data_IF_210947675350
#
_entry.id   IF_210947675350
#
_cell.length_a   1.000
_cell.length_b   1.000
_cell.length_c   1.000
_cell.angle_alpha   90.00
_cell.angle_beta   90.00
_cell.angle_gamma   90.00
#
_symmetry.space_group_name_H-M   'P 1'
#
loop_
_entity.id
_entity.type
_entity.pdbx_description
1 polymer ?
#
# COMPACT_ATOMS: atom_id res chain seq x y z
N UNK A 1 28.77 -1.56 12.48
CA UNK A 1 28.26 -2.06 12.12
C UNK A 1 29.44 -3.49 12.00
N UNK A 2 29.15 -4.97 11.96
CA UNK A 2 29.88 -6.25 12.10
C UNK A 2 29.81 -6.84 10.89
N UNK A 3 30.67 -7.64 10.55
CA UNK A 3 30.72 -8.01 9.23
C UNK A 3 31.52 -9.59 9.93
N UNK A 4 31.26 -10.61 9.14
CA UNK A 4 32.31 -11.80 9.18
C UNK A 4 33.39 -11.99 8.37
N UNK A 5 34.45 -12.39 8.43
CA UNK A 5 36.05 -12.49 7.75
C UNK A 5 35.42 -13.91 7.14
N UNK A 6 35.59 -13.72 5.87
CA UNK A 6 35.37 -14.73 4.58
C UNK A 6 36.30 -16.08 4.91
N UNK A 7 37.53 -15.66 5.41
CA UNK A 7 38.50 -17.18 5.30
C UNK A 7 38.77 -17.26 6.78
N UNK A 8 38.65 -16.19 8.09
CA UNK A 8 39.01 -16.78 9.56
C UNK A 8 37.50 -16.71 9.97
N UNK A 9 36.36 -16.55 9.67
CA UNK A 9 34.96 -16.57 9.92
C UNK A 9 35.03 -15.86 11.26
N UNK A 10 35.82 -15.14 11.59
CA UNK A 10 35.84 -14.45 12.80
C UNK A 10 35.12 -12.62 12.48
N UNK A 11 34.16 -12.89 13.71
CA UNK A 11 32.81 -11.30 13.44
C UNK A 11 34.14 -10.00 13.70
N UNK A 12 34.02 -9.26 12.71
CA UNK A 12 34.65 -7.76 12.89
C UNK A 12 34.02 -6.85 13.11
N UNK A 13 34.31 -5.78 14.15
CA UNK A 13 33.42 -4.26 14.14
C UNK A 13 33.76 -3.49 13.76
N UNK A 14 33.61 -2.47 12.62
CA UNK A 14 33.53 -1.24 11.86
C UNK A 14 32.60 -0.29 12.35
N UNK A 15 33.20 1.16 12.55
CA UNK A 15 32.15 2.25 13.02
C UNK A 15 32.43 2.96 12.37
N UNK A 16 33.21 3.63 11.43
CA UNK A 16 33.54 4.31 9.96
C UNK A 16 33.73 3.80 8.73
N UNK A 17 34.76 3.38 9.09
CA UNK A 17 34.98 2.97 7.39
C UNK A 17 34.47 1.45 7.33
N UNK A 18 33.59 1.56 6.45
CA UNK A 18 32.91 0.22 6.34
C UNK A 18 34.05 -0.39 5.13
N UNK A 19 34.55 -1.45 4.90
CA UNK A 19 34.94 -1.94 3.58
C UNK A 19 33.78 -2.35 2.84
N UNK A 20 34.81 -3.31 1.83
CA UNK A 20 33.42 -3.71 0.60
C UNK A 20 33.43 -5.13 1.27
N UNK A 21 31.97 -5.88 1.16
CA UNK A 21 31.38 -6.51 1.91
C UNK A 21 30.28 -7.23 0.78
N UNK A 22 29.94 -9.16 1.19
CA UNK A 22 29.09 -9.51 0.00
C UNK A 22 27.74 -9.14 1.24
N UNK A 23 26.66 -9.35 0.84
CA UNK A 23 25.11 -9.88 1.55
C UNK A 23 25.07 -11.10 1.34
N UNK A 24 24.63 -12.07 2.31
CA UNK A 24 24.18 -13.37 2.14
C UNK A 24 22.24 -13.71 3.01
N UNK A 25 22.20 -13.61 1.81
CA UNK A 25 20.15 -13.45 1.51
C UNK A 25 20.06 -14.27 2.53
N UNK A 26 19.08 -14.20 3.43
CA UNK A 26 18.09 -14.66 4.95
C UNK A 26 17.01 -15.92 4.43
N UNK A 27 18.51 -16.84 5.29
CA UNK A 27 18.28 -18.64 5.31
C UNK A 27 17.89 -19.02 3.73
N UNK A 28 19.03 -20.63 4.28
CA UNK A 28 19.22 -21.16 3.12
C UNK A 28 18.60 -22.68 3.24
N UNK A 29 17.66 -22.71 4.16
CA UNK A 29 16.45 -23.71 4.14
C UNK A 29 15.22 -23.54 5.17
N UNK A 30 14.44 -24.29 6.04
CA UNK A 30 13.75 -24.34 6.82
C UNK A 30 13.98 -23.50 7.99
N UNK A 31 15.48 -23.55 8.22
CA UNK A 31 15.99 -23.31 9.84
C UNK A 31 16.82 -22.19 9.58
N UNK A 32 16.63 -21.07 10.47
CA UNK A 32 17.60 -20.33 10.86
C UNK A 32 19.03 -20.66 10.46
N UNK A 33 20.63 -20.09 9.91
CA UNK A 33 21.63 -20.42 9.52
C UNK A 33 22.01 -20.10 10.88
N UNK A 34 23.00 -20.98 11.71
CA UNK A 34 23.91 -21.06 12.53
C UNK A 34 25.37 -20.57 11.68
N UNK A 35 26.33 -19.81 13.10
CA UNK A 35 27.82 -19.64 12.63
C UNK A 35 28.18 -21.19 12.40
N UNK A 36 27.69 -21.84 12.97
CA UNK A 36 28.08 -23.79 12.87
C UNK A 36 28.06 -24.07 11.65
N UNK A 37 26.45 -23.83 10.68
CA UNK A 37 26.54 -23.87 9.39
C UNK A 37 27.18 -23.30 8.37
N UNK A 38 27.64 -22.07 9.08
CA UNK A 38 28.17 -21.24 8.01
C UNK A 38 29.85 -21.62 8.13
N UNK A 39 30.17 -22.74 8.81
CA UNK A 39 31.71 -23.71 8.97
C UNK A 39 31.98 -24.43 7.81
N UNK A 40 30.68 -24.81 7.46
CA UNK A 40 30.51 -26.43 6.41
C UNK A 40 30.40 -25.78 5.69
N UNK A 41 29.98 -24.28 5.09
CA UNK A 41 29.07 -24.02 3.44
C UNK A 41 30.33 -22.84 3.33
N UNK A 42 29.75 -23.14 1.56
CA UNK A 42 30.19 -22.71 0.54
C UNK A 42 30.39 -21.28 0.66
N UNK A 43 29.36 -20.80 0.93
CA UNK A 43 29.25 -19.36 0.54
C UNK A 43 29.94 -18.17 0.92
N UNK A 44 31.16 -18.47 2.08
CA UNK A 44 32.06 -17.69 2.84
C UNK A 44 33.56 -17.65 1.15
N UNK A 45 33.58 -19.33 0.78
CA UNK A 45 34.34 -19.44 -0.06
C UNK A 45 33.59 -18.56 -1.80
N UNK A 46 32.31 -18.55 -2.02
CA UNK A 46 32.11 -17.82 -3.27
C UNK A 46 32.42 -16.37 -2.97
N UNK A 47 32.28 -16.05 -1.36
CA UNK A 47 32.43 -14.56 -1.05
C UNK A 47 34.02 -13.82 -1.81
N UNK A 48 34.63 -15.28 -0.90
CA UNK A 48 35.67 -14.63 -1.32
C UNK A 48 36.61 -15.01 -2.64
N UNK A 49 35.69 -15.95 -3.56
CA UNK A 49 36.40 -16.15 -5.02
C UNK A 49 35.60 -14.76 -5.59
N UNK A 50 34.85 -14.37 -5.40
CA UNK A 50 34.41 -13.31 -5.91
C UNK A 50 35.23 -11.81 -5.81
N UNK A 51 36.37 -11.96 -4.36
CA UNK A 51 37.34 -11.17 -4.40
C UNK A 51 37.01 -10.03 -2.64
N UNK A 52 36.05 -10.64 -2.24
CA UNK A 52 35.64 -10.30 -0.76
C UNK A 52 35.80 -10.69 0.28
N UNK A 53 36.66 -9.62 1.15
CA UNK A 53 36.95 -10.73 2.53
C UNK A 53 35.99 -10.28 3.03
N UNK A 54 35.18 -9.38 3.02
CA UNK A 54 33.76 -9.35 4.49
C UNK A 54 32.40 -10.18 3.63
N UNK A 55 31.86 -10.51 4.76
CA UNK A 55 30.34 -10.59 3.99
C UNK A 55 29.57 -10.56 5.56
N UNK A 56 28.05 -10.01 5.50
CA UNK A 56 27.42 -10.06 6.39
C UNK A 56 26.18 -10.86 5.93
N UNK A 57 26.06 -11.67 7.17
CA UNK A 57 25.11 -12.64 7.45
C UNK A 57 23.40 -11.78 8.83
N UNK A 58 22.34 -11.16 8.47
CA UNK A 58 21.72 -11.43 9.28
C UNK A 58 22.05 -12.01 11.00
N UNK A 59 22.10 -13.51 10.59
CA UNK A 59 22.05 -14.13 11.89
C UNK A 59 23.12 -14.43 12.77
N UNK A 60 24.43 -13.70 12.43
CA UNK A 60 25.63 -13.67 12.82
C UNK A 60 26.01 -12.81 13.27
N UNK A 61 26.13 -11.64 12.19
CA UNK A 61 26.43 -9.80 12.25
C UNK A 61 25.67 -8.97 13.32
N UNK A 62 23.99 -9.77 13.96
CA UNK A 62 23.10 -8.90 14.16
C UNK A 62 23.30 -9.35 15.97
N UNK A 63 23.10 -8.68 17.03
CA UNK A 63 23.04 -9.12 18.23
C UNK A 63 21.98 -9.08 18.57
N UNK A 64 21.16 -10.64 18.97
CA UNK A 64 19.88 -10.33 19.23
C UNK A 64 19.38 -10.69 20.46
N UNK A 65 20.36 -10.24 20.98
CA UNK A 65 20.52 -10.33 22.74
C UNK A 65 20.38 -8.71 23.44
N UNK A 66 21.09 -7.73 22.10
CA UNK A 66 20.70 -6.97 22.65
C UNK A 66 19.76 -5.77 21.63
N UNK A 67 18.52 -5.25 22.66
CA UNK A 67 17.46 -4.71 21.90
C UNK A 67 17.66 -3.45 21.21
N UNK A 68 18.92 -2.74 21.95
CA UNK A 68 19.13 -1.63 20.88
C UNK A 68 19.87 -1.69 19.90
N UNK A 69 20.80 -2.83 19.80
CA UNK A 69 21.70 -3.20 18.81
C UNK A 69 20.91 -3.37 17.69
N UNK A 70 19.92 -4.33 17.96
CA UNK A 70 18.55 -5.42 17.07
C UNK A 70 18.19 -3.92 17.11
N UNK A 71 17.39 -3.22 16.99
CA UNK A 71 16.84 -1.95 17.21
C UNK A 71 17.40 -0.88 15.43
N UNK A 72 18.79 -0.88 15.61
CA UNK A 72 19.77 0.00 15.31
C UNK A 72 19.97 -0.84 14.20
N UNK A 73 20.51 -2.30 14.25
CA UNK A 73 20.72 -2.70 13.01
C UNK A 73 19.27 -3.23 11.98
N UNK A 74 17.87 -3.47 13.11
CA UNK A 74 16.96 -3.36 11.62
C UNK A 74 16.56 -1.95 11.00
N UNK A 75 16.55 -0.87 11.55
CA UNK A 75 16.53 0.76 11.13
C UNK A 75 17.43 0.84 9.92
N UNK A 76 18.87 0.27 10.07
CA UNK A 76 19.96 0.28 8.97
C UNK A 76 20.33 -0.82 7.84
N UNK A 77 18.92 -1.67 7.97
CA UNK A 77 19.69 -3.18 7.51
C UNK A 77 19.13 -2.58 5.81
N UNK A 78 18.43 -1.73 5.20
CA UNK A 78 18.66 -1.27 4.09
C UNK A 78 19.62 -1.00 3.32
N UNK A 79 19.69 -0.03 4.30
CA UNK A 79 21.41 0.96 3.63
C UNK A 79 22.87 -0.36 3.74
N UNK A 80 22.55 -0.97 4.25
CA UNK A 80 23.28 -2.33 4.42
C UNK A 80 23.39 -2.91 3.33
N UNK A 81 21.87 -3.49 2.58
CA UNK A 81 21.59 -4.08 1.29
C UNK A 81 21.95 -3.12 0.66
N UNK A 82 21.72 -2.10 0.63
CA UNK A 82 22.05 -0.67 -0.94
C UNK A 82 23.73 -0.79 -1.18
N UNK A 83 24.41 -0.23 0.01
CA UNK A 83 25.51 -0.23 0.26
C UNK A 83 26.79 -1.01 0.09
N UNK A 84 26.38 -2.42 -0.21
CA UNK A 84 26.62 -3.79 -0.19
C UNK A 84 27.28 -4.26 -1.86
N UNK A 85 28.73 -4.67 -1.93
CA UNK A 85 29.35 -4.81 -3.18
C UNK A 85 28.27 -6.00 -3.80
N UNK A 86 27.59 -7.14 -3.33
CA UNK A 86 27.28 -7.87 -4.11
C UNK A 86 26.17 -8.71 -3.58
N UNK A 87 24.91 -9.08 -3.50
CA UNK A 87 24.06 -10.02 -2.52
C UNK A 87 24.15 -11.67 -2.94
N UNK A 88 24.33 -12.58 -2.40
CA UNK A 88 23.95 -13.55 -3.13
C UNK A 88 22.43 -14.11 -2.19
N UNK A 89 22.11 -14.64 -3.28
CA UNK A 89 20.98 -15.19 -3.29
C UNK A 89 20.94 -16.78 -3.33
N UNK A 90 20.60 -17.78 -2.45
CA UNK A 90 20.83 -18.91 -2.40
C UNK A 90 19.10 -19.52 -2.71
N UNK A 91 19.04 -20.12 -3.76
CA UNK A 91 17.65 -20.93 -4.23
C UNK A 91 18.35 -22.41 -3.65
N UNK A 92 17.71 -23.00 -2.57
CA UNK A 92 18.32 -24.27 -2.16
C UNK A 92 16.96 -24.98 -2.42
N UNK A 93 15.92 -25.04 -3.43
CA UNK A 93 14.99 -25.55 -3.94
C UNK A 93 15.00 -25.45 -5.23
N UNK A 94 15.95 -24.61 -5.85
CA UNK A 94 16.05 -24.32 -7.41
C UNK A 94 17.84 -25.35 -7.52
N UNK A 95 16.87 -26.32 -9.12
CA UNK A 95 18.24 -27.28 -9.29
C UNK A 95 18.20 -26.85 -10.89
N UNK A 96 19.58 -27.35 -11.68
CA UNK A 96 19.51 -27.10 -12.82
C UNK A 96 18.91 -28.53 -13.19
N UNK A 97 18.08 -28.37 -14.11
CA UNK A 97 17.80 -29.35 -15.10
C UNK A 97 19.08 -30.18 -15.76
N UNK A 98 19.39 -31.60 -15.45
CA UNK A 98 20.83 -31.99 -15.68
C UNK A 98 20.70 -32.51 -17.60
N UNK A 99 19.57 -32.43 -18.70
CA UNK A 99 19.66 -33.06 -19.93
C UNK A 99 20.35 -31.80 -20.91
N UNK A 100 21.60 -31.28 -20.80
CA UNK A 100 22.70 -31.12 -21.59
C UNK A 100 22.33 -31.76 -22.95
N UNK A 101 22.19 -31.52 -24.19
CA UNK A 101 22.02 -32.32 -25.36
C UNK A 101 20.98 -32.32 -26.14
N UNK A 102 19.79 -32.18 -26.18
CA UNK A 102 18.82 -31.98 -27.19
C UNK A 102 18.94 -30.97 -28.42
N UNK A 103 20.17 -31.22 -28.90
CA UNK A 103 20.26 -31.09 -30.48
C UNK A 103 21.07 -30.02 -30.92
N UNK A 104 21.62 -29.46 -29.41
CA UNK A 104 23.50 -28.47 -30.40
C UNK A 104 22.74 -26.53 -29.71
N UNK A 105 21.51 -26.62 -28.97
CA UNK A 105 20.51 -25.61 -28.78
C UNK A 105 20.43 -25.18 -27.12
N UNK A 106 20.96 -24.25 -26.49
CA UNK A 106 20.83 -23.89 -25.61
C UNK A 106 19.10 -23.61 -24.93
N UNK A 107 19.04 -24.45 -24.06
CA UNK A 107 17.48 -24.86 -23.60
C UNK A 107 17.25 -23.25 -22.94
N UNK A 108 16.07 -22.66 -23.23
CA UNK A 108 15.26 -21.67 -22.33
C UNK A 108 15.53 -21.81 -21.04
N UNK A 109 15.48 -20.87 -20.28
CA UNK A 109 15.65 -20.04 -18.79
C UNK A 109 14.96 -21.18 -17.84
N UNK A 110 13.58 -20.85 -18.63
CA UNK A 110 12.22 -22.01 -17.93
C UNK A 110 12.32 -23.18 -17.97
N UNK A 111 13.00 -23.77 -18.75
CA UNK A 111 13.25 -25.24 -18.82
C UNK A 111 14.84 -25.56 -18.16
N UNK A 112 15.95 -24.75 -18.38
CA UNK A 112 17.24 -24.80 -17.47
C UNK A 112 16.91 -25.10 -15.87
N UNK A 113 15.97 -23.94 -15.57
CA UNK A 113 15.83 -23.83 -13.90
C UNK A 113 14.21 -23.84 -14.29
N UNK A 114 13.21 -24.28 -13.95
CA UNK A 114 12.01 -25.01 -13.72
C UNK A 114 11.13 -24.76 -12.23
N UNK A 115 11.83 -24.75 -11.35
CA UNK A 115 11.53 -24.10 -10.01
C UNK A 115 12.07 -22.73 -10.15
N UNK A 116 12.54 -22.17 -10.66
CA UNK A 116 12.67 -20.91 -10.75
C UNK A 116 12.13 -19.97 -9.80
N UNK A 117 10.45 -19.69 -11.03
CA UNK A 117 9.71 -19.00 -10.58
C UNK A 117 8.69 -19.44 -9.10
N UNK A 118 8.63 -20.93 -8.93
CA UNK A 118 7.80 -21.17 -7.74
C UNK A 118 9.02 -21.25 -6.53
N UNK A 119 10.44 -20.58 -6.58
CA UNK A 119 11.03 -20.56 -5.46
C UNK A 119 10.74 -19.84 -4.13
N UNK A 120 10.48 -20.58 -2.66
CA UNK A 120 10.31 -19.92 -1.87
C UNK A 120 10.78 -18.71 -1.28
N UNK A 121 12.24 -18.61 -1.77
CA UNK A 121 12.75 -17.18 -2.06
C UNK A 121 12.05 -16.06 -2.18
N UNK A 122 11.12 -16.15 -3.37
CA UNK A 122 10.31 -14.65 -3.59
C UNK A 122 8.94 -14.73 -2.89
N UNK A 123 8.76 -15.79 -1.73
CA UNK A 123 7.59 -15.55 -0.58
C UNK A 123 7.64 -15.08 0.35
N UNK A 124 9.39 -14.88 0.67
CA UNK A 124 9.63 -14.28 2.11
C UNK A 124 9.12 -12.90 1.92
N UNK A 125 9.07 -12.50 3.21
CA UNK A 125 9.26 -10.64 3.43
C UNK A 125 10.97 -10.38 3.51
N UNK A 126 11.45 -10.72 4.32
CA UNK A 126 12.76 -9.91 4.26
C UNK A 126 13.70 -9.79 2.72
N UNK A 127 13.45 -10.62 1.74
CA UNK A 127 14.03 -10.88 0.53
C UNK A 127 13.62 -10.16 -0.36
N UNK A 128 12.44 -9.30 0.06
CA UNK A 128 12.18 -8.32 -0.71
C UNK A 128 13.19 -7.04 -0.98
N UNK A 129 13.61 -6.57 0.43
CA UNK A 129 14.94 -5.74 0.63
C UNK A 129 16.07 -6.21 -0.04
N UNK A 130 16.45 -7.39 -0.10
CA UNK A 130 17.71 -7.59 -0.50
C UNK A 130 17.59 -7.91 -2.21
N UNK A 131 16.39 -8.06 -2.78
CA UNK A 131 15.87 -8.15 -4.24
C UNK A 131 16.54 -6.46 -4.88
N UNK A 132 15.83 -5.78 -4.27
CA UNK A 132 15.29 -4.09 -4.30
C UNK A 132 16.83 -3.28 -4.20
N UNK A 133 17.36 -3.43 -2.77
CA UNK A 133 18.28 -2.30 -2.87
C UNK A 133 20.22 -2.83 -3.21
N UNK A 134 20.03 -3.82 -2.86
CA UNK A 134 21.15 -4.29 -3.82
C UNK A 134 21.69 -3.63 -5.30
N UNK A 135 22.69 -3.27 -5.36
CA UNK A 135 22.83 -3.24 -7.49
C UNK A 135 23.07 -4.17 -7.97
N UNK A 136 23.59 -5.06 -7.18
CA UNK A 136 24.08 -6.54 -8.14
C UNK A 136 23.69 -7.67 -7.05
N UNK A 137 22.76 -8.71 -7.79
CA UNK A 137 22.51 -9.82 -6.98
C UNK A 137 23.04 -10.93 -7.60
N UNK A 138 23.23 -12.23 -6.96
CA UNK A 138 23.42 -13.15 -7.93
C UNK A 138 22.55 -14.77 -7.26
N UNK A 139 22.24 -14.73 -7.71
CA UNK A 139 21.16 -15.98 -7.72
C UNK A 139 22.15 -17.68 -7.78
N UNK A 140 22.07 -18.41 -6.74
CA UNK A 140 22.42 -19.51 -6.47
C UNK A 140 21.53 -20.66 -6.53
N UNK A 141 22.02 -21.89 -7.25
CA UNK A 141 21.39 -22.79 -7.54
C UNK A 141 21.40 -23.84 -5.65
N UNK A 142 20.70 -24.92 -5.65
CA UNK A 142 21.09 -25.87 -4.59
C UNK A 142 22.47 -26.17 -4.42
N UNK A 143 23.23 -26.57 -5.60
CA UNK A 143 24.33 -26.60 -5.45
C UNK A 143 25.46 -26.12 -5.74
N UNK A 144 25.48 -24.71 -5.43
CA UNK A 144 25.94 -23.30 -5.09
C UNK A 144 26.96 -23.02 -6.82
N UNK A 145 25.91 -23.28 -7.38
CA UNK A 145 26.28 -22.75 -8.99
C UNK A 145 25.36 -21.37 -9.44
N UNK A 146 26.41 -20.65 -9.99
CA UNK A 146 25.49 -19.36 -10.21
C UNK A 146 24.38 -19.66 -11.33
N UNK A 147 23.14 -19.32 -11.19
CA UNK A 147 22.23 -19.57 -11.68
C UNK A 147 22.18 -18.21 -13.15
N UNK A 148 22.01 -17.27 -12.75
CA UNK A 148 22.54 -15.88 -13.24
C UNK A 148 22.12 -14.11 -12.23
N UNK A 149 22.59 -13.34 -12.78
CA UNK A 149 22.56 -11.79 -12.13
C UNK A 149 20.83 -11.58 -12.52
N UNK A 150 20.60 -10.37 -11.38
CA UNK A 150 19.57 -9.74 -11.10
C UNK A 150 19.31 -9.08 -12.84
N UNK A 151 20.10 -8.48 -13.21
CA UNK A 151 20.34 -7.71 -14.54
C UNK A 151 19.79 -8.62 -15.68
N UNK A 152 20.70 -9.88 -15.44
CA UNK A 152 20.00 -10.38 -16.78
C UNK A 152 18.79 -11.04 -16.52
N UNK A 153 18.32 -11.40 -15.17
CA UNK A 153 16.66 -12.19 -15.13
C UNK A 153 15.70 -11.27 -14.82
N UNK A 154 16.06 -9.70 -15.56
CA UNK A 154 14.89 -8.52 -15.18
C UNK A 154 13.61 -8.83 -15.42
N UNK A 155 13.29 -9.21 -16.78
CA UNK A 155 11.94 -9.78 -17.08
C UNK A 155 11.13 -10.40 -16.65
N UNK A 156 11.81 -11.55 -16.10
CA UNK A 156 11.44 -13.16 -15.16
C UNK A 156 11.53 -12.46 -13.81
N UNK A 157 12.33 -12.02 -13.36
CA UNK A 157 11.77 -11.17 -11.47
C UNK A 157 10.57 -9.91 -12.07
N UNK A 158 10.33 -9.55 -12.91
CA UNK A 158 9.42 -8.35 -12.89
C UNK A 158 8.24 -9.50 -13.15
N UNK A 159 8.18 -10.21 -14.22
CA UNK A 159 6.62 -11.04 -14.08
C UNK A 159 6.17 -12.12 -12.80
N UNK A 160 7.51 -12.42 -11.96
CA UNK A 160 7.40 -13.32 -10.96
C UNK A 160 7.12 -12.43 -9.59
N UNK A 161 7.88 -11.05 -9.51
CA UNK A 161 7.16 -9.87 -8.52
C UNK A 161 6.18 -9.00 -8.41
N UNK A 162 5.53 -8.77 -9.81
CA UNK A 162 5.05 -7.70 -9.92
C UNK A 162 6.32 -6.42 -10.13
N UNK A 163 7.23 -6.40 -9.72
CA UNK A 163 8.51 -4.65 -9.61
C UNK A 163 8.79 -4.82 -10.66
N UNK A 164 8.46 -3.42 -11.42
CA UNK A 164 8.77 -2.88 -12.87
C UNK A 164 10.53 -2.83 -12.57
N UNK A 165 10.14 -3.18 -14.15
CA UNK A 165 12.16 -3.63 -14.22
C UNK A 165 12.65 -2.10 -14.24
N UNK A 166 12.54 -1.17 -14.27
CA UNK A 166 13.09 0.22 -13.94
C UNK A 166 13.91 -0.13 -12.52
N UNK A 167 13.28 -0.46 -11.45
CA UNK A 167 12.72 -0.54 -9.69
C UNK A 167 14.18 -1.50 -9.76
N UNK A 168 14.08 -2.92 -10.23
CA UNK A 168 14.84 -3.62 -10.31
C UNK A 168 16.52 -3.36 -10.77
N UNK A 169 16.62 -2.72 -12.20
CA UNK A 169 17.42 -2.03 -12.73
C UNK A 169 18.49 -0.99 -11.64
N UNK A 170 17.87 -0.88 -10.41
CA UNK A 170 18.47 0.58 -10.02
C UNK A 170 17.54 1.92 -9.66
N UNK A 171 16.31 2.09 -10.16
CA UNK A 171 15.95 3.01 -9.92
C UNK A 171 15.48 3.10 -8.72
N UNK A 172 15.28 4.73 -8.24
CA UNK A 172 14.46 4.27 -6.85
C UNK A 172 13.48 3.57 -6.59
N UNK A 173 12.87 3.17 -5.32
CA UNK A 173 11.47 2.97 -5.48
C UNK A 173 10.77 3.71 -4.78
N UNK A 174 10.86 4.78 -4.10
CA UNK A 174 10.09 5.74 -4.53
C UNK A 174 9.80 6.75 -5.41
N UNK A 175 9.68 6.05 -6.35
CA UNK A 175 9.08 7.00 -7.87
C UNK A 175 8.14 5.91 -7.91
N UNK A 176 7.83 4.61 -7.03
CA UNK A 176 6.51 4.04 -7.26
C UNK A 176 5.37 4.80 -6.23
N UNK A 177 4.25 4.55 -6.02
CA UNK A 177 3.94 4.13 -5.30
C UNK A 177 3.26 3.96 -3.98
N UNK A 178 2.76 4.37 -2.93
CA UNK A 178 3.32 3.27 -1.60
C UNK A 178 2.12 1.95 -2.17
N UNK A 179 1.13 2.47 -2.76
CA UNK A 179 0.12 1.08 -3.02
C UNK A 179 0.50 -0.40 -4.01
N UNK A 180 1.66 0.16 -4.64
CA UNK A 180 2.38 -0.32 -5.60
C UNK A 180 3.54 -1.10 -5.15
N UNK A 181 4.06 -0.39 -3.90
CA UNK A 181 5.21 -0.96 -3.02
C UNK A 181 4.35 -1.74 -2.28
N UNK A 182 3.54 -1.65 -1.22
CA UNK A 182 2.85 -2.52 -0.46
C UNK A 182 2.45 -3.87 -1.74
N UNK A 183 1.74 -4.08 -2.86
CA UNK A 183 1.77 -5.00 -3.70
C UNK A 183 2.59 -5.96 -4.11
N UNK A 184 4.11 -5.22 -3.78
CA UNK A 184 5.52 -6.05 -4.19
C UNK A 184 5.40 -7.14 -3.14
N UNK A 185 4.59 -6.77 -1.58
CA UNK A 185 4.49 -7.64 -0.74
C UNK A 185 4.03 -8.29 -0.05
N UNK A 186 2.83 -7.89 -1.22
CA UNK A 186 1.48 -8.87 -1.11
C UNK A 186 1.49 -10.48 -1.01
N UNK A 187 2.28 -11.19 -1.29
CA UNK A 187 2.10 -12.70 -1.74
C UNK A 187 3.73 -12.97 -0.36
N UNK A 188 4.31 -12.18 0.08
CA UNK A 188 5.38 -12.37 1.21
C UNK A 188 4.33 -13.04 2.46
N UNK A 189 5.37 -13.43 3.34
CA UNK A 189 5.04 -14.26 4.96
C UNK A 189 6.39 -13.86 5.36
N UNK A 190 6.20 -13.88 6.89
CA UNK A 190 7.55 -13.83 7.69
C UNK A 190 6.75 -14.82 8.92
N UNK A 191 7.73 -14.90 9.19
CA UNK A 191 7.42 -16.11 10.83
C UNK A 191 7.00 -15.55 11.65
N UNK A 192 7.19 -14.23 11.84
CA UNK A 192 6.69 -13.60 12.91
C UNK A 192 5.27 -12.68 12.42
N UNK A 193 4.35 -12.62 12.81
CA UNK A 193 3.06 -11.43 12.33
C UNK A 193 3.57 -10.12 12.06
N UNK A 194 4.66 -9.66 13.09
CA UNK A 194 4.65 -8.27 12.92
C UNK A 194 6.24 -7.73 11.94
N UNK A 195 6.79 -8.92 12.10
CA UNK A 195 8.21 -8.66 10.62
C UNK A 195 7.27 -8.27 9.66
N UNK A 196 5.92 -8.71 9.02
CA UNK A 196 5.19 -8.29 7.66
C UNK A 196 5.15 -6.82 7.51
N UNK A 197 5.68 -5.79 9.04
CA UNK A 197 5.61 -4.59 8.96
C UNK A 197 7.50 -3.89 8.87
N UNK A 198 8.04 -4.70 10.13
CA UNK A 198 9.40 -4.68 9.73
C UNK A 198 10.23 -4.81 9.03
N UNK A 199 10.08 -5.75 7.85
CA UNK A 199 10.68 -6.15 6.65
C UNK A 199 10.23 -5.31 5.19
N UNK A 200 9.37 -4.05 5.75
CA UNK A 200 8.98 -3.14 4.71
C UNK A 200 9.30 -2.02 5.13
N UNK A 201 9.92 -1.50 6.17
CA UNK A 201 10.11 -0.14 6.85
C UNK A 201 11.37 0.38 6.19
N UNK A 202 12.54 -0.19 5.61
CA UNK A 202 13.78 0.62 4.73
C UNK A 202 12.65 0.96 2.93
N UNK A 203 12.05 -0.07 2.64
CA UNK A 203 11.89 0.14 1.45
C UNK A 203 10.19 1.43 1.31
N UNK A 204 10.20 1.77 2.60
CA UNK A 204 8.81 2.71 2.80
C UNK A 204 9.72 4.30 3.67
N UNK A 205 11.18 3.74 3.90
CA UNK A 205 11.71 5.01 4.86
C UNK A 205 11.68 5.14 6.06
N UNK A 206 10.86 4.13 6.48
CA UNK A 206 9.92 4.47 7.84
C UNK A 206 10.82 4.24 9.45
N UNK A 207 11.43 5.14 10.33
CA UNK A 207 12.34 4.55 10.97
C UNK A 207 10.92 4.03 12.34
N UNK A 208 10.90 3.09 12.75
CA UNK A 208 10.03 2.77 14.07
C UNK A 208 10.64 1.89 15.14
N UNK A 209 10.48 1.98 16.47
CA UNK A 209 10.84 0.67 17.57
C UNK A 209 10.23 -0.21 17.19
N UNK A 210 10.48 -1.77 17.35
CA UNK A 210 10.10 -3.02 17.08
C UNK A 210 9.56 -2.95 18.61
N UNK A 211 8.23 -3.49 18.32
CA UNK A 211 7.47 -3.93 19.69
C UNK A 211 6.97 -5.52 19.49
N UNK A 212 7.98 -6.26 19.65
CA UNK A 212 7.82 -7.98 19.56
C UNK A 212 6.68 -8.03 20.35
N UNK A 213 5.57 -8.95 20.06
CA UNK A 213 3.91 -9.10 20.44
C UNK A 213 3.15 -8.05 20.22
N UNK A 214 3.24 -7.29 19.44
CA UNK A 214 2.01 -6.55 18.89
C UNK A 214 1.00 -6.80 17.65
N UNK A 215 2.00 -7.83 17.21
CA UNK A 215 0.92 -8.62 16.04
C UNK A 215 0.83 -7.88 14.71
N UNK A 216 -0.19 -7.58 14.67
CA UNK A 216 -1.18 -7.12 13.48
C UNK A 216 -0.52 -5.76 13.23
N UNK A 217 -0.82 -5.46 14.65
CA UNK A 217 -0.40 -3.54 14.95
C UNK A 217 1.03 -2.93 14.22
N UNK A 218 2.24 -4.14 14.30
CA UNK A 218 3.25 -3.49 13.78
C UNK A 218 2.32 -2.73 12.17
N UNK A 219 1.81 -3.62 11.46
CA UNK A 219 1.64 -3.13 10.13
C UNK A 219 0.73 -1.59 9.85
N UNK A 220 -0.03 -1.57 11.26
CA UNK A 220 -0.98 -0.42 11.38
C UNK A 220 -0.01 0.88 11.54
N UNK A 221 0.91 0.99 12.22
CA UNK A 221 2.02 1.95 12.97
C UNK A 221 3.10 2.45 11.76
N UNK A 222 3.29 0.81 10.96
CA UNK A 222 4.21 1.46 9.34
C UNK A 222 3.07 2.14 8.81
N UNK A 223 1.87 2.12 8.65
CA UNK A 223 1.27 2.59 7.60
C UNK A 223 1.07 4.25 8.56
N UNK A 224 0.84 4.60 9.29
CA UNK A 224 0.69 5.51 10.24
C UNK A 224 1.80 6.26 10.35
N UNK A 225 3.10 5.84 10.21
CA UNK A 225 4.76 6.20 9.85
C UNK A 225 5.03 6.94 8.69
N UNK A 226 4.53 6.12 7.66
CA UNK A 226 4.12 6.75 6.62
C UNK A 226 3.83 8.21 6.09
N UNK A 227 2.10 8.18 6.51
CA UNK A 227 1.15 8.85 6.82
C UNK A 227 1.65 10.40 7.11
N UNK A 228 2.70 10.19 8.03
CA UNK A 228 3.25 11.06 8.43
C UNK A 228 4.38 11.60 7.37
N UNK A 229 4.62 11.12 7.02
CA UNK A 229 5.78 11.91 5.78
C UNK A 229 5.43 11.53 4.35
N UNK A 230 4.22 11.46 3.79
CA UNK A 230 3.86 11.28 2.29
C UNK A 230 2.64 11.23 2.49
N UNK A 231 2.17 12.27 0.95
CA UNK A 231 1.27 12.56 0.57
C UNK A 231 0.38 11.73 -0.36
N UNK A 232 1.49 10.67 -0.57
CA UNK A 232 0.48 9.59 -1.50
C UNK A 232 -0.41 9.02 -1.09
N UNK A 233 -1.69 9.42 -1.52
CA UNK A 233 -3.20 9.16 -0.91
C UNK A 233 -3.15 7.46 -1.54
N UNK A 234 -2.44 6.92 -2.02
CA UNK A 234 -2.69 5.78 -2.54
C UNK A 234 -2.92 4.37 -1.40
N UNK A 235 -2.03 4.89 -0.06
CA UNK A 235 -2.36 3.93 1.06
C UNK A 235 -3.60 3.36 1.17
N UNK A 236 -4.62 4.54 0.62
CA UNK A 236 -5.49 3.77 1.29
C UNK A 236 -6.83 2.83 0.32
N UNK A 237 -5.80 2.88 -0.90
CA UNK A 237 -6.83 1.82 -1.96
C UNK A 237 -6.35 0.07 -1.66
N UNK A 238 -6.47 -0.04 -0.36
CA UNK A 238 -6.46 -1.34 -0.14
C UNK A 238 -8.04 -1.70 -0.20
N UNK A 239 -8.52 -2.89 -0.44
CA UNK A 239 -9.57 -3.38 -0.73
C UNK A 239 -10.22 -3.49 -1.55
N UNK A 240 -9.89 -2.92 -2.77
CA UNK A 240 -10.57 -2.50 -3.86
C UNK A 240 -10.93 -4.13 -4.49
N UNK A 241 -10.58 -5.16 -3.84
CA UNK A 241 -11.12 -6.53 -4.61
C UNK A 241 -12.39 -6.80 -4.35
N UNK A 242 -13.18 -7.03 -4.43
CA UNK A 242 -14.59 -7.48 -4.51
C UNK A 242 -14.61 -8.38 -3.38
N UNK A 243 -13.29 -9.50 -3.16
CA UNK A 243 -13.63 -10.67 -2.27
C UNK A 243 -13.15 -10.60 -1.24
N UNK A 244 -13.49 -9.37 -0.53
CA UNK A 244 -13.00 -8.31 0.84
C UNK A 244 -13.98 -8.04 1.93
N UNK A 245 -15.60 -8.38 1.39
CA UNK A 245 -16.69 -8.19 1.84
C UNK A 245 -16.81 -8.49 3.55
N UNK A 246 -15.64 -9.62 3.84
CA UNK A 246 -15.92 -10.34 4.95
C UNK A 246 -14.90 -10.47 6.04
N UNK A 247 -14.18 -9.07 5.97
CA UNK A 247 -13.25 -8.68 6.77
C UNK A 247 -13.92 -8.07 8.04
N UNK A 248 -14.12 -9.09 9.19
CA UNK A 248 -15.04 -8.54 10.76
C UNK A 248 -14.52 -7.06 11.02
N UNK A 249 -13.38 -6.36 10.74
CA UNK A 249 -12.49 -5.49 11.45
C UNK A 249 -12.44 -4.25 10.11
N UNK A 250 -13.01 -3.67 9.08
CA UNK A 250 -12.35 -2.71 8.15
C UNK A 250 -12.72 -1.32 8.90
N UNK A 251 -10.75 -1.34 9.42
CA UNK A 251 -10.22 -0.06 10.01
C UNK A 251 -9.95 0.77 8.61
N UNK A 252 -9.40 2.09 8.99
CA UNK A 252 -9.34 2.86 8.21
C UNK A 252 -7.64 2.59 7.52
N UNK A 253 -7.69 1.17 7.98
CA UNK A 253 -5.71 1.12 6.95
C UNK A 253 -6.06 -0.60 7.08
N UNK A 254 -4.75 -0.85 6.17
CA UNK A 254 -5.03 -1.97 6.15
C UNK A 254 -4.38 -3.12 6.53
N UNK A 255 -5.02 -4.40 7.10
CA UNK A 255 -4.30 -5.25 8.50
C UNK A 255 -3.08 -6.08 7.78
N UNK A 256 -2.66 -5.91 6.60
CA UNK A 256 -1.21 -6.17 6.12
C UNK A 256 -0.96 -6.28 4.47
N UNK A 257 0.07 -6.36 4.02
CA UNK A 257 0.00 -6.31 2.44
C UNK A 257 -0.72 -7.23 1.43
N UNK A 258 -1.05 -7.98 1.75
CA UNK A 258 -1.81 -8.59 1.20
C UNK A 258 -2.99 -8.14 0.64
N UNK A 259 -3.69 -7.26 1.58
CA UNK A 259 -5.15 -6.43 0.97
C UNK A 259 -4.49 -5.29 -0.17
N UNK A 260 -3.57 -5.31 -0.60
CA UNK A 260 -2.61 -4.18 -1.66
C UNK A 260 -2.37 -5.36 -2.96
N UNK A 261 -2.92 -6.59 -3.26
CA UNK A 261 -2.48 -7.73 -3.96
C UNK A 261 -3.15 -7.22 -5.10
N UNK A 262 -4.19 -6.59 -5.59
CA UNK A 262 -4.57 -5.76 -6.89
C UNK A 262 -4.09 -4.55 -6.76
N UNK A 263 -3.34 -3.87 -6.09
CA UNK A 263 -2.86 -2.46 -6.31
C UNK A 263 -1.86 -1.97 -6.97
N UNK A 264 -1.25 -3.14 -7.79
CA UNK A 264 -0.02 -2.86 -8.52
C UNK A 264 -0.04 -1.72 -10.23
N UNK A 265 -1.24 -1.47 -10.12
CA UNK A 265 -1.33 -0.44 -11.43
C UNK A 265 -2.17 0.58 -10.84
N UNK A 266 -1.84 1.31 -9.52
CA UNK A 266 -2.69 2.38 -9.02
C UNK A 266 -1.58 3.04 -8.69
N UNK A 267 -1.38 3.77 -9.03
CA UNK A 267 -0.23 5.42 -9.33
C UNK A 267 -1.36 6.90 -8.22
N UNK A 268 -0.90 7.37 -7.72
CA UNK A 268 -0.93 9.15 -7.63
C UNK A 268 -1.29 9.62 -8.46
N UNK A 269 -2.87 10.08 -8.54
CA UNK A 269 -3.32 11.05 -9.97
C UNK A 269 -2.83 12.25 -10.26
N UNK A 270 -1.75 12.26 -10.85
CA UNK A 270 -0.74 13.79 -11.13
C UNK A 270 -1.37 14.22 -12.81
N UNK A 271 -2.36 14.74 -12.73
CA UNK A 271 -2.62 15.38 -13.60
C UNK A 271 -2.33 16.58 -13.55
N UNK A 272 -2.03 17.20 -14.59
CA UNK A 272 -0.94 18.82 -14.72
C UNK A 272 -2.30 20.10 -14.31
N UNK A 273 -3.50 19.39 -14.63
CA UNK A 273 -5.01 20.39 -14.45
C UNK A 273 -5.31 20.35 -13.22
N UNK A 274 -4.70 18.59 -12.49
CA UNK A 274 -5.52 17.99 -11.29
C UNK A 274 -4.64 18.93 -10.00
N UNK A 275 -3.75 19.65 -9.89
CA UNK A 275 -2.91 20.82 -9.25
C UNK A 275 -3.81 21.80 -8.58
N UNK A 276 -5.11 22.08 -9.55
CA UNK A 276 -5.93 22.93 -9.23
C UNK A 276 -7.17 22.30 -9.02
N UNK A 277 -7.39 20.50 -8.69
CA UNK A 277 -8.79 20.14 -8.62
C UNK A 277 -8.64 19.19 -7.56
N UNK A 278 -7.03 18.37 -7.57
CA UNK A 278 -7.49 17.25 -6.53
C UNK A 278 -6.70 17.87 -4.97
N UNK A 279 -5.43 18.10 -4.83
CA UNK A 279 -4.33 18.97 -4.18
C UNK A 279 -5.21 20.02 -3.24
N UNK A 280 -7.14 20.34 -3.74
CA UNK A 280 -7.86 21.07 -3.31
C UNK A 280 -8.79 20.31 -2.60
N UNK A 281 -9.04 18.87 -2.74
CA UNK A 281 -9.79 17.97 -2.46
C UNK A 281 -9.98 16.98 -1.47
N UNK A 282 -8.28 16.74 -1.27
CA UNK A 282 -7.84 15.91 -0.18
C UNK A 282 -6.88 16.78 0.93
N UNK A 283 -7.00 17.43 1.70
CA UNK A 283 -6.19 17.96 2.95
C UNK A 283 -6.15 17.08 4.33
N UNK A 284 -4.85 16.43 4.82
CA UNK A 284 -4.28 16.00 5.67
C UNK A 284 -4.09 17.13 7.02
N UNK A 285 -4.90 17.38 7.95
CA UNK A 285 -4.15 18.08 9.17
C UNK A 285 -4.31 16.77 10.75
N UNK A 286 -3.36 17.69 12.17
CA UNK A 286 -3.83 16.80 12.87
C UNK A 286 -5.11 16.18 13.60
N UNK A 287 -6.17 16.69 12.62
CA UNK A 287 -7.79 16.40 13.20
C UNK A 287 -8.52 15.75 12.34
N UNK A 288 -7.90 15.45 11.40
CA UNK A 288 -7.97 14.59 10.26
C UNK A 288 -7.73 14.19 8.64
N UNK A 289 -8.31 13.25 7.67
CA UNK A 289 -8.69 13.65 6.40
C UNK A 289 -9.62 14.14 6.12
N UNK A 290 -9.31 15.69 5.38
CA UNK A 290 -10.45 16.68 4.81
C UNK A 290 -10.08 16.12 3.67
N UNK A 291 -11.58 15.25 3.32
CA UNK A 291 -12.09 15.41 1.83
C UNK A 291 -12.95 16.43 1.02
N UNK A 292 -12.71 17.72 0.77
CA UNK A 292 -13.72 18.11 -0.29
C UNK A 292 -13.77 17.78 -1.60
N UNK A 293 -15.24 17.06 -1.38
CA UNK A 293 -15.54 16.37 -3.05
C UNK A 293 -16.40 18.01 -3.75
N UNK A 294 -15.22 18.04 -4.78
CA UNK A 294 -16.08 18.82 -5.58
C UNK A 294 -16.86 18.39 -6.66
N UNK A 295 -17.87 18.15 -6.06
CA UNK A 295 -19.07 17.53 -7.24
C UNK A 295 -18.84 18.25 -8.54
N UNK A 296 -18.34 18.44 -9.45
CA UNK A 296 -18.65 19.10 -10.35
C UNK A 296 -20.38 18.86 -11.52
N UNK A 297 -20.80 19.62 -11.41
CA UNK A 297 -22.16 19.74 -12.30
C UNK A 297 -21.89 19.48 -13.53
N UNK A 298 -21.96 17.75 -13.33
CA UNK A 298 -22.45 16.93 -14.58
C UNK A 298 -24.43 17.91 -15.03
N UNK A 299 -24.56 18.48 -15.89
CA UNK A 299 -25.44 18.93 -16.31
C UNK A 299 -26.76 18.44 -15.76
N UNK A 300 -27.07 19.02 -14.31
CA UNK A 300 -28.66 18.53 -14.49
C UNK A 300 -29.05 17.71 -12.98
N UNK A 301 -27.91 17.36 -12.72
CA UNK A 301 -28.14 16.36 -11.04
C UNK A 301 -27.11 16.61 -10.18
N UNK A 302 -27.11 16.90 -8.88
CA UNK A 302 -26.24 17.36 -7.45
C UNK A 302 -26.24 16.05 -6.81
N UNK A 303 -25.89 15.38 -6.20
CA UNK A 303 -25.29 14.13 -5.36
C UNK A 303 -26.61 14.53 -3.97
N UNK A 304 -26.75 15.75 -3.84
CA UNK A 304 -27.85 15.96 -2.59
C UNK A 304 -29.01 15.43 -3.10
N UNK A 305 -29.51 16.17 -4.14
CA UNK A 305 -30.93 15.50 -5.12
C UNK A 305 -30.87 14.18 -4.97
N UNK A 306 -30.22 13.10 -5.55
CA UNK A 306 -29.71 11.90 -5.29
C UNK A 306 -30.07 11.09 -3.79
N UNK A 307 -29.76 11.68 -2.54
CA UNK A 307 -29.44 11.21 -1.71
C UNK A 307 -31.05 11.52 -1.42
N UNK A 308 -31.82 12.55 -1.17
CA UNK A 308 -33.11 12.49 -0.72
C UNK A 308 -34.07 11.87 -1.88
N UNK A 309 -33.91 11.77 -3.17
CA UNK A 309 -34.54 11.01 -3.52
C UNK A 309 -34.24 9.48 -3.45
N UNK A 310 -33.44 8.79 -3.02
CA UNK A 310 -33.23 7.87 -2.83
C UNK A 310 -33.42 7.32 -0.97
N UNK A 311 -33.68 8.57 -0.48
CA UNK A 311 -34.26 8.41 1.26
C UNK A 311 -32.46 8.20 1.92
N UNK A 312 -31.28 8.38 1.23
CA UNK A 312 -30.63 8.52 2.16
C UNK A 312 -30.08 9.25 3.31
N UNK A 313 -30.89 9.23 4.48
CA UNK A 313 -30.76 10.42 5.57
C UNK A 313 -29.25 10.40 6.04
N UNK A 314 -28.90 9.47 5.97
CA UNK A 314 -27.28 9.73 6.62
C UNK A 314 -26.34 9.97 5.79
N UNK A 315 -26.18 9.94 4.30
CA UNK A 315 -25.58 10.60 3.50
C UNK A 315 -25.91 12.14 3.03
N UNK A 316 -27.19 12.40 2.67
CA UNK A 316 -27.54 14.08 2.36
C UNK A 316 -27.86 14.48 4.10
N UNK A 317 -27.32 13.90 5.05
CA UNK A 317 -27.04 15.22 6.28
C UNK A 317 -25.76 15.04 6.10
N UNK A 318 -24.61 14.10 5.59
CA UNK A 318 -23.20 14.57 5.66
C UNK A 318 -23.01 15.89 4.28
N UNK A 319 -23.71 15.93 3.65
CA UNK A 319 -23.58 16.21 2.54
C UNK A 319 -24.15 18.08 2.88
N UNK A 320 -25.04 17.64 3.79
CA UNK A 320 -25.42 19.36 4.27
C UNK A 320 -24.42 19.98 5.45
N UNK A 321 -24.39 19.14 6.20
CA UNK A 321 -23.08 20.18 7.21
C UNK A 321 -21.82 20.02 6.50
N UNK A 322 -21.83 19.49 5.27
CA UNK A 322 -20.61 19.47 4.89
C UNK A 322 -20.59 20.54 4.03
N UNK A 323 -21.92 21.27 3.80
CA UNK A 323 -21.94 22.81 3.16
C UNK A 323 -22.18 22.61 1.50
N UNK A 324 -22.57 21.73 1.19
CA UNK A 324 -23.54 21.30 -0.31
C UNK A 324 -24.84 22.50 -0.48
N UNK A 325 -24.56 22.99 -1.73
CA UNK A 325 -26.01 23.63 -2.22
C UNK A 325 -27.24 23.50 -1.85
N UNK A 326 -28.26 23.97 -1.19
CA UNK A 326 -29.56 23.78 -1.13
C UNK A 326 -30.31 24.15 -2.39
N UNK A 327 -29.66 24.54 -2.96
CA UNK A 327 -30.65 25.77 -4.27
C UNK A 327 -30.15 25.15 -5.55
N UNK A 328 -29.59 23.99 -5.34
CA UNK A 328 -29.24 22.98 -6.50
C UNK A 328 -30.57 22.24 -7.46
N UNK A 329 -30.85 22.44 -8.63
CA UNK A 329 -31.74 22.28 -9.44
C UNK A 329 -31.25 20.88 -9.95
N UNK A 330 -32.36 19.70 -10.09
CA UNK A 330 -32.60 18.74 -11.05
C UNK A 330 -32.74 19.17 -12.52
N UNK A 331 -33.16 18.46 -13.50
CA UNK A 331 -33.53 18.92 -14.77
C UNK A 331 -35.20 19.37 -14.98
N UNK A 332 -35.80 19.07 -13.82
CA UNK A 332 -36.95 19.43 -13.85
C UNK A 332 -37.37 20.68 -13.04
N UNK A 333 -36.36 21.33 -12.55
CA UNK A 333 -36.30 22.64 -11.80
C UNK A 333 -36.47 22.32 -10.25
N UNK A 334 -36.11 20.92 -9.83
CA UNK A 334 -36.56 20.69 -8.18
C UNK A 334 -35.44 20.76 -7.89
N UNK A 335 -35.69 21.61 -6.50
CA UNK A 335 -34.51 21.65 -5.51
C UNK A 335 -34.55 20.40 -4.56
N UNK A 336 -33.90 20.08 -3.66
CA UNK A 336 -33.87 18.81 -2.20
C UNK A 336 -34.90 18.93 -1.67
N UNK A 337 -35.65 20.12 -1.59
CA UNK A 337 -36.08 20.54 -0.70
C UNK A 337 -37.93 20.48 -1.15
N UNK A 338 -38.09 20.60 -2.84
CA UNK A 338 -39.02 20.12 -3.19
C UNK A 338 -39.68 18.85 -3.46
N UNK A 339 -38.50 18.32 -3.98
CA UNK A 339 -38.05 16.28 -4.12
C UNK A 339 -38.42 16.25 -2.65
N UNK A 340 -38.02 16.37 -1.62
CA UNK A 340 -38.00 16.34 0.18
C UNK A 340 -39.79 15.94 0.23
N UNK A 341 -40.38 17.63 -0.14
CA UNK A 341 -41.94 17.89 0.10
C UNK A 341 -42.78 16.95 -0.80
N UNK A 342 -42.29 16.58 -1.91
CA UNK A 342 -42.93 15.71 -3.18
C UNK A 342 -43.01 14.29 -2.43
N UNK A 343 -41.93 13.79 -1.90
CA UNK A 343 -41.67 12.37 -1.20
C UNK A 343 -42.30 12.15 0.38
N UNK A 344 -42.59 13.18 0.76
CA UNK A 344 -43.15 13.22 2.29
C UNK A 344 -42.00 13.11 3.23
N UNK A 345 -40.48 13.20 2.60
CA UNK A 345 -39.72 12.85 3.34
C UNK A 345 -39.25 14.47 4.88
N UNK A 346 -40.28 13.92 5.70
CA UNK A 346 -40.53 15.11 6.95
C UNK A 346 -39.55 15.47 7.79
N UNK A 347 -38.55 15.02 8.15
CA UNK A 347 -37.35 14.60 9.27
C UNK A 347 -36.15 15.23 7.39
N UNK A 348 -36.13 15.01 6.54
CA UNK A 348 -35.10 15.67 5.15
C UNK A 348 -35.82 16.97 5.09
N UNK A 349 -37.29 17.40 5.25
CA UNK A 349 -37.81 18.65 4.65
C UNK A 349 -37.29 19.26 6.42
N UNK A 350 -36.99 19.28 7.37
CA UNK A 350 -36.73 19.70 8.77
C UNK A 350 -35.90 19.92 8.55
N UNK A 351 -34.51 19.22 8.10
CA UNK A 351 -32.87 19.46 7.75
C UNK A 351 -32.58 20.24 7.09
N UNK A 352 -33.03 20.17 5.69
CA UNK A 352 -33.04 21.16 4.68
C UNK A 352 -33.57 23.01 5.62
N UNK A 353 -34.63 22.60 6.11
CA UNK A 353 -35.23 24.12 6.11
C UNK A 353 -34.39 24.86 7.61
N UNK A 354 -33.79 23.69 8.26
CA UNK A 354 -32.53 23.96 9.66
C UNK A 354 -31.44 24.56 9.30
N UNK A 355 -31.14 24.31 7.66
CA UNK A 355 -29.75 24.51 7.05
C UNK A 355 -30.08 26.07 5.98
N UNK A 356 -31.34 26.38 6.16
CA UNK A 356 -31.54 27.61 5.18
C UNK A 356 -31.93 27.32 3.66
N UNK A 357 -32.66 25.79 3.62
CA UNK A 357 -33.39 25.86 2.09
C UNK A 357 -34.00 26.92 2.01
N UNK A 358 -34.44 27.43 0.72
CA UNK A 358 -35.34 28.50 0.52
C UNK A 358 -37.07 27.65 0.14
N UNK A 359 -37.82 27.80 1.22
CA UNK A 359 -38.99 27.61 1.36
C UNK A 359 -39.92 27.99 0.32
N UNK A 360 -39.72 28.96 -0.73
CA UNK A 360 -40.13 29.74 -1.63
C UNK A 360 -40.27 28.96 -2.82
N UNK A 361 -39.21 28.14 -3.07
CA UNK A 361 -38.34 27.69 -4.16
C UNK A 361 -39.70 27.35 -5.22
N UNK A 362 -39.51 26.93 -6.43
CA UNK A 362 -40.67 26.68 -7.09
C UNK A 362 -39.85 26.07 -8.97
N UNK A 363 -40.77 24.84 -8.50
CA UNK A 363 -39.72 23.76 -9.70
C UNK A 363 -40.26 25.07 -11.60
N UNK A 364 -40.16 24.24 -12.48
CA UNK A 364 -40.52 24.84 -13.87
C UNK A 364 -41.98 24.80 -13.78
N UNK A 365 -42.84 24.42 -13.00
CA UNK A 365 -44.60 24.29 -13.26
C UNK A 365 -45.30 25.17 -12.18
N UNK A 366 -44.27 26.09 -11.63
CA UNK A 366 -44.70 26.95 -10.21
C UNK A 366 -45.19 26.22 -9.25
N UNK A 367 -44.80 25.18 -8.77
CA UNK A 367 -45.38 24.70 -7.51
C UNK A 367 -44.04 24.83 -6.64
N UNK A 368 -44.34 24.94 -5.22
CA UNK A 368 -43.89 25.23 -4.23
C UNK A 368 -43.83 24.01 -3.05
N UNK A 369 -42.64 23.48 -2.56
CA UNK A 369 -42.98 22.73 -1.41
C UNK A 369 -43.99 22.17 -0.66
N UNK A 370 -44.75 23.50 -0.63
CA UNK A 370 -46.00 23.39 0.75
C UNK A 370 -47.26 22.30 -1.07
N UNK A 371 -47.14 23.43 -2.21
CA UNK A 371 -48.23 22.60 -3.08
C UNK A 371 -47.90 21.49 -3.49
N UNK A 372 -46.18 20.68 -3.81
CA UNK A 372 -46.12 19.49 -3.73
C UNK A 372 -46.84 18.65 -2.74
N UNK A 373 -46.34 18.75 -1.67
CA UNK A 373 -46.82 18.40 -0.11
C UNK A 373 -48.06 18.27 -0.08
N UNK A 374 -49.43 19.33 -0.30
CA UNK A 374 -50.36 19.15 -0.45
C UNK A 374 -51.25 18.00 -1.67
N UNK A 375 -50.65 18.21 -2.72
CA UNK A 375 -51.16 17.65 -3.40
C UNK A 375 -50.73 15.78 -3.28
N UNK A 376 -50.07 15.68 -2.76
CA UNK A 376 -49.58 14.25 -2.32
C UNK A 376 -50.09 13.80 -1.66
N UNK A 377 -50.69 14.36 -0.16
CA UNK A 377 -51.41 14.11 0.74
C UNK A 377 -50.30 13.92 2.02
N UNK A 378 -48.91 14.74 1.37
CA UNK A 378 -48.69 14.68 2.82
C UNK A 378 -48.54 15.70 3.94
N UNK A 379 -49.70 15.58 4.87
CA UNK A 379 -50.18 16.49 5.85
C UNK A 379 -48.55 17.11 6.65
N UNK A 380 -48.13 15.96 7.46
CA UNK A 380 -47.06 16.58 7.85
C UNK A 380 -45.92 17.55 7.64
N UNK A 381 -45.24 17.13 6.28
CA UNK A 381 -44.66 18.14 5.63
C UNK A 381 -45.36 19.70 5.18
N UNK A 382 -46.19 19.31 5.17
CA UNK A 382 -47.54 21.09 4.59
C UNK A 382 -47.88 21.37 5.90
N UNK A 383 -47.79 20.59 7.28
CA UNK A 383 -47.72 21.53 8.87
C UNK A 383 -46.18 21.84 9.14
N UNK A 384 -45.38 21.71 8.60
CA UNK A 384 -44.00 22.05 9.15
C UNK A 384 -43.76 22.65 8.13
N UNK A 385 -43.89 23.33 7.03
CA UNK A 385 -43.67 24.12 6.24
C UNK A 385 -44.40 25.92 6.02
N UNK A 386 -45.45 25.32 6.83
CA UNK A 386 -46.86 26.30 7.29
C UNK A 386 -45.97 26.89 8.88
N UNK A 387 -45.60 26.01 9.59
CA UNK A 387 -45.10 26.20 11.08
C UNK A 387 -43.82 27.43 10.74
N UNK A 388 -43.18 26.99 9.61
CA UNK A 388 -41.38 27.50 9.33
C UNK A 388 -41.63 29.03 8.31
N UNK A 389 -42.87 28.99 8.51
CA UNK A 389 -43.30 30.56 7.40
C UNK A 389 -43.18 30.93 6.33
N UNK A 390 -44.06 29.51 5.67
CA UNK A 390 -44.60 29.49 4.43
C UNK A 390 -45.69 30.18 4.61
N UNK A 391 -45.91 31.31 4.02
CA UNK A 391 -47.37 32.26 4.21
C UNK A 391 -47.03 32.83 2.57
N UNK A 392 -48.73 32.15 2.08
CA UNK A 392 -49.23 32.56 1.01
C UNK A 392 -49.39 34.17 0.95
N UNK A 393 -48.73 34.74 -0.10
CA UNK A 393 -48.96 35.88 -0.30
C UNK A 393 -49.23 36.67 -1.79
N UNK A 394 -50.96 37.36 -1.85
CA UNK A 394 -51.53 37.51 -2.69
C UNK A 394 -50.71 38.67 -3.62
#
# INVERSE_FOLDING_TARGET
MRLLDTLTLELVEFTEEIPLYAILSHRWGPKELTLQDLTENKLCSVAASHGLQYAWVDTCCIDKTSSAELSEAMNSMYRWYQDSAVCFAFLGDVQRHGDLWAGGVDLPFAKRYPGFSASVWFTRGWTLQELIAPSMVIFLDSTWQEIDTKASLCPILSGITGIPEEILAGASPQTASIAQRMSWASRRKTARVEDTAYCLMGLFDVNMPMLYGEGEKAFIRLQEQIIKTSDDHTIFAWGFSAALSNHPNGGLLASSPAAFSSCRDIVPWDSPNARNTLSRVISTDNKGIHLKLNFVPGKDCTALIWAVLREHEAVARVLIEGGANLEVVDGGGHTPLLCAAESGQTEMVRLLIEHGANIRAVDEYGNTPFKLASRKGHEEVARLLTKKGWHWKF
#
